data_IF_739637173282
#
_entry.id   IF_739637173282
#
_cell.length_a   1.000
_cell.length_b   1.000
_cell.length_c   1.000
_cell.angle_alpha   90.00
_cell.angle_beta   90.00
_cell.angle_gamma   90.00
#
_symmetry.space_group_name_H-M   'P 1'
#
loop_
_entity.id
_entity.type
_entity.pdbx_description
1 polymer ?
#
# COMPACT_ATOMS: atom_id res chain seq x y z
N UNK A 1 -22.99 -0.68 -31.35
CA UNK A 1 -21.88 0.13 -30.66
C UNK A 1 -22.44 0.42 -29.47
N UNK A 2 -21.65 -0.23 -28.30
CA UNK A 2 -22.03 0.22 -26.99
C UNK A 2 -21.00 -0.67 -25.76
N UNK A 3 -20.35 0.45 -24.94
CA UNK A 3 -19.88 -0.14 -23.86
C UNK A 3 -18.70 -0.71 -23.41
N UNK A 4 -17.99 -0.42 -23.16
CA UNK A 4 -17.62 0.09 -21.48
C UNK A 4 -16.07 -0.19 -21.58
N UNK A 5 -15.75 1.09 -21.02
CA UNK A 5 -14.86 1.83 -19.95
C UNK A 5 -14.73 0.99 -18.80
N UNK A 6 -13.76 -0.60 -18.58
CA UNK A 6 -13.58 -1.13 -17.42
C UNK A 6 -12.71 -0.62 -17.01
N UNK A 7 -12.32 0.97 -16.55
CA UNK A 7 -11.54 1.33 -15.98
C UNK A 7 -11.37 0.47 -14.23
N UNK A 8 -10.75 -0.52 -14.54
CA UNK A 8 -10.51 -1.71 -13.84
C UNK A 8 -9.43 -0.90 -12.49
N UNK A 9 -10.15 -1.53 -11.31
CA UNK A 9 -9.58 -1.49 -10.09
C UNK A 9 -8.38 -1.81 -10.08
N UNK A 10 -7.68 -2.31 -11.01
CA UNK A 10 -6.22 -2.37 -11.35
C UNK A 10 -5.35 -1.31 -11.20
N UNK A 11 -6.15 -0.57 -11.81
CA UNK A 11 -5.28 0.72 -12.30
C UNK A 11 -4.95 2.00 -11.51
N UNK A 12 -5.65 2.13 -10.12
CA UNK A 12 -5.51 3.12 -9.23
C UNK A 12 -4.01 3.09 -8.16
N UNK A 13 -2.90 3.91 -8.37
CA UNK A 13 -1.58 3.68 -7.92
C UNK A 13 -1.99 3.76 -6.56
N UNK A 14 -0.95 2.75 -5.89
CA UNK A 14 -0.83 2.49 -4.77
C UNK A 14 -0.72 3.53 -3.94
N UNK A 15 -0.42 4.90 -4.46
CA UNK A 15 -0.17 6.20 -3.79
C UNK A 15 -1.49 6.75 -3.74
N UNK A 16 -2.52 6.64 -4.43
CA UNK A 16 -3.84 7.05 -4.25
C UNK A 16 -4.63 6.07 -3.21
N UNK A 17 -4.32 5.16 -3.07
CA UNK A 17 -4.48 4.34 -2.07
C UNK A 17 -4.14 4.09 -0.80
N UNK A 18 -3.45 4.67 -0.30
CA UNK A 18 -1.93 4.58 0.60
C UNK A 18 -2.94 6.43 1.28
N UNK A 19 -3.15 7.66 0.81
CA UNK A 19 -4.09 8.67 1.14
C UNK A 19 -5.06 8.43 1.42
N UNK A 20 -6.14 7.42 0.89
CA UNK A 20 -7.39 6.67 1.64
C UNK A 20 -7.37 5.45 2.23
N UNK A 21 -6.56 4.76 2.64
CA UNK A 21 -6.37 3.70 3.53
C UNK A 21 -6.98 4.26 4.97
N UNK A 22 -7.37 3.25 6.09
CA UNK A 22 -7.69 3.36 7.40
C UNK A 22 -6.59 2.32 8.05
N UNK A 23 -6.39 1.61 7.10
CA UNK A 23 -5.07 0.90 7.84
C UNK A 23 -4.37 0.18 7.01
N UNK A 24 -3.20 -0.10 7.04
CA UNK A 24 -1.94 -0.92 6.26
C UNK A 24 -1.54 -2.06 7.37
N UNK A 25 -1.60 -3.40 6.07
CA UNK A 25 -1.17 -4.40 7.34
C UNK A 25 0.60 -4.60 5.49
N UNK A 26 1.71 -4.54 6.25
CA UNK A 26 2.35 -5.09 6.17
C UNK A 26 3.45 -6.10 6.58
N UNK A 27 3.54 -7.45 5.69
CA UNK A 27 4.11 -8.82 6.38
C UNK A 27 3.64 -9.66 7.53
N UNK A 28 1.71 -9.53 7.14
CA UNK A 28 1.15 -9.91 8.43
C UNK A 28 1.05 -8.94 9.67
N UNK A 29 1.55 -7.74 9.37
CA UNK A 29 1.87 -6.83 10.82
C UNK A 29 0.66 -5.29 10.25
N UNK A 30 -0.67 -4.75 11.39
CA UNK A 30 -1.54 -4.28 11.06
C UNK A 30 -1.05 -2.40 11.61
N UNK A 31 -0.89 -2.02 10.62
CA UNK A 31 -0.60 -0.57 11.17
C UNK A 31 -1.65 0.55 11.09
N UNK A 32 -2.15 1.06 11.75
CA UNK A 32 -3.49 2.01 11.85
C UNK A 32 -3.09 3.58 11.78
N UNK A 33 -1.71 3.88 12.07
CA UNK A 33 -1.41 5.33 12.36
C UNK A 33 -0.01 5.24 11.54
N UNK A 34 -0.09 5.63 10.23
CA UNK A 34 0.70 6.01 9.36
C UNK A 34 0.71 7.66 9.09
N UNK A 35 1.91 7.97 8.13
CA UNK A 35 1.46 9.48 7.60
C UNK A 35 2.50 9.18 6.27
N UNK A 36 1.70 9.94 5.23
CA UNK A 36 2.17 9.88 3.89
C UNK A 36 2.42 11.23 3.76
N UNK A 37 3.91 11.94 3.58
CA UNK A 37 4.57 12.75 3.58
C UNK A 37 4.58 12.89 1.52
N UNK A 38 4.20 12.55 1.20
CA UNK A 38 4.19 12.73 -0.45
C UNK A 38 5.72 12.37 -1.00
N UNK A 39 6.48 12.13 -0.31
CA UNK A 39 8.04 11.33 -0.38
C UNK A 39 8.62 10.15 0.21
N UNK A 40 7.94 10.26 1.41
CA UNK A 40 7.92 8.98 2.36
C UNK A 40 6.13 8.63 3.15
N UNK A 41 6.13 7.35 3.10
CA UNK A 41 5.35 6.65 3.39
C UNK A 41 6.23 6.26 5.18
N UNK A 42 5.36 6.86 6.49
CA UNK A 42 6.29 6.41 7.29
C UNK A 42 4.79 5.64 8.10
N UNK A 43 4.84 4.05 8.49
CA UNK A 43 4.19 3.26 9.13
C UNK A 43 4.98 3.50 10.70
N UNK A 44 4.18 3.34 11.40
CA UNK A 44 4.22 2.96 13.17
C UNK A 44 3.41 1.92 13.86
N UNK A 45 4.42 0.67 14.03
CA UNK A 45 3.72 -0.13 14.83
C UNK A 45 3.68 0.10 16.29
N UNK A 46 2.20 0.10 16.90
CA UNK A 46 2.35 0.21 18.77
C UNK A 46 3.18 -1.52 19.14
N UNK A 47 2.74 -2.15 18.46
CA UNK A 47 2.97 -3.46 19.15
C UNK A 47 4.55 -3.87 19.40
N UNK A 48 5.53 -3.67 18.08
CA UNK A 48 6.60 -3.70 17.94
C UNK A 48 7.61 -2.52 17.94
N UNK A 49 6.91 -1.19 18.45
CA UNK A 49 7.86 -0.45 18.06
C UNK A 49 8.50 0.03 17.14
N UNK A 50 8.48 -0.27 16.26
CA UNK A 50 8.86 -0.50 14.80
C UNK A 50 8.56 1.09 13.88
N UNK A 51 9.52 1.34 13.25
CA UNK A 51 8.88 1.91 12.31
C UNK A 51 9.10 1.58 10.61
N UNK A 52 8.35 1.17 10.14
CA UNK A 52 8.95 1.05 8.38
C UNK A 52 8.20 2.36 7.53
N UNK A 53 9.26 2.55 6.47
CA UNK A 53 9.57 3.76 6.02
C UNK A 53 9.54 3.18 4.50
N UNK A 54 8.93 3.53 3.87
CA UNK A 54 8.77 3.15 1.97
C UNK A 54 8.48 4.85 1.36
N UNK A 55 9.41 4.71 0.67
CA UNK A 55 10.12 6.09 -0.27
C UNK A 55 8.56 5.19 -1.30
N UNK A 56 8.83 7.18 -1.60
CA UNK A 56 7.90 6.95 -3.37
C UNK A 56 8.15 6.31 -4.22
N UNK A 57 9.41 6.50 -4.46
CA UNK A 57 10.07 5.71 -5.36
C UNK A 57 10.14 4.44 -5.28
N UNK A 58 10.17 3.37 -3.97
CA UNK A 58 9.76 2.26 -3.68
C UNK A 58 8.64 1.87 -4.18
N UNK A 59 7.52 2.50 -3.97
CA UNK A 59 5.78 2.31 -3.94
C UNK A 59 5.66 2.19 -5.62
N UNK A 60 6.42 3.09 -6.37
CA UNK A 60 6.12 3.14 -7.30
C UNK A 60 6.38 1.84 -8.56
N UNK A 61 7.50 1.29 -8.27
CA UNK A 61 7.95 -0.04 -8.27
C UNK A 61 7.16 -1.14 -7.95
N UNK A 62 6.14 -0.40 -7.26
CA UNK A 62 5.33 -2.13 -6.58
C UNK A 62 4.43 -2.37 -7.50
N UNK A 63 4.18 -4.08 -7.24
CA UNK A 63 3.48 -5.06 -8.21
C UNK A 63 2.19 -5.45 -7.64
N UNK A 64 0.98 -5.08 -7.98
CA UNK A 64 -0.19 -5.65 -7.34
C UNK A 64 -0.45 -7.15 -7.51
N UNK A 65 -0.11 -7.77 -6.72
CA UNK A 65 -0.40 -9.55 -6.82
C UNK A 65 -1.64 -9.63 -6.58
N UNK A 66 -2.30 -10.33 -7.59
CA UNK A 66 -4.18 -10.00 -7.36
C UNK A 66 -4.53 -11.44 -6.45
N UNK A 67 -3.65 -12.96 -6.26
CA UNK A 67 -3.73 -13.85 -5.87
C UNK A 67 -4.19 -13.29 -4.04
N UNK A 68 -2.85 -12.99 -3.65
CA UNK A 68 -2.92 -12.61 -2.22
C UNK A 68 -3.49 -11.11 -1.83
N UNK A 69 -4.11 -9.96 -2.91
CA UNK A 69 -4.48 -9.54 -3.04
C UNK A 69 -3.96 -7.91 -2.14
N UNK A 70 -2.31 -7.58 -2.48
CA UNK A 70 -1.63 -7.16 -1.67
C UNK A 70 -0.52 -6.18 -2.80
N UNK A 71 -0.14 -5.15 -2.35
CA UNK A 71 0.95 -4.43 -3.26
C UNK A 71 2.77 -5.05 -2.42
N UNK A 72 3.62 -5.42 -3.63
CA UNK A 72 5.00 -6.45 -3.29
C UNK A 72 5.59 -5.67 -3.29
N UNK A 73 6.88 -4.49 -3.10
CA UNK A 73 7.42 -3.16 -2.71
C UNK A 73 8.53 -4.13 -2.55
N UNK A 74 9.38 -4.07 -3.92
CA UNK A 74 11.06 -4.49 -3.59
C UNK A 74 11.60 -2.99 -2.71
N UNK A 75 12.41 -3.31 -1.72
CA UNK A 75 13.31 -2.62 -1.28
C UNK A 75 14.63 -2.76 -2.00
N UNK A 76 15.64 -1.70 -2.10
CA UNK A 76 17.33 -1.95 -2.91
C UNK A 76 17.87 -3.29 -2.43
N UNK A 77 17.76 -3.85 -1.55
CA UNK A 77 18.50 -4.85 -0.92
C UNK A 77 17.53 -6.10 -2.00
N UNK A 78 16.95 -6.01 -2.74
CA UNK A 78 15.76 -7.27 -3.01
C UNK A 78 14.93 -7.76 -2.25
N UNK A 79 14.86 -7.52 -1.20
CA UNK A 79 13.74 -7.88 -0.11
C UNK A 79 11.72 -7.58 0.03
N UNK A 80 11.07 -8.02 -0.69
CA UNK A 80 10.05 -7.81 -1.02
C UNK A 80 9.40 -7.94 0.46
N UNK A 81 8.50 -6.26 0.52
CA UNK A 81 7.51 -6.30 1.33
C UNK A 81 6.55 -6.11 0.62
N UNK A 82 5.46 -6.91 1.47
CA UNK A 82 4.08 -7.44 1.24
C UNK A 82 3.10 -6.44 1.84
N UNK A 83 2.60 -5.24 1.18
CA UNK A 83 1.77 -4.50 1.57
C UNK A 83 0.32 -4.41 1.20
N UNK A 84 -0.89 -4.97 2.44
CA UNK A 84 -2.30 -5.00 1.80
C UNK A 84 -2.61 -3.42 2.48
N UNK A 85 -3.64 -2.67 1.72
CA UNK A 85 -4.28 -1.69 2.05
C UNK A 85 -5.58 -1.92 2.47
N UNK A 86 -5.64 -1.74 3.34
CA UNK A 86 -7.04 -1.30 3.82
C UNK A 86 -8.06 -0.23 3.94
N UNK A 87 -8.94 0.12 2.60
CA UNK A 87 -9.89 1.53 2.72
C UNK A 87 -10.81 1.25 3.87
N UNK A 88 -11.14 2.32 3.90
CA UNK A 88 -12.03 2.83 4.76
C UNK A 88 -13.55 2.67 3.90
N UNK A 89 -13.85 1.44 3.65
CA UNK A 89 -15.07 1.49 3.34
C UNK A 89 -16.41 2.09 3.83
N UNK A 90 -17.14 3.38 3.85
CA UNK A 90 -18.14 3.76 4.37
C UNK A 90 -19.78 3.12 3.94
N UNK A 91 -20.31 2.92 5.24
CA UNK A 91 -21.56 2.34 5.01
C UNK A 91 -22.04 2.89 3.81
#
# INVERSE_FOLDING_TARGET
>A
MHSSNQVTENQQPLLELLDKADSIEVDGELFRNFKNHGVVLILRSKKSRRRLFFYTDEIKKAVFDLASRSWNIPDDDNKVRSLKVNLVVGA
#
